data_IF_726806967362
#
_entry.id   IF_726806967362
#
_cell.length_a   1.000
_cell.length_b   1.000
_cell.length_c   1.000
_cell.angle_alpha   90.00
_cell.angle_beta   90.00
_cell.angle_gamma   90.00
#
_symmetry.space_group_name_H-M   'P 1'
#
loop_
_entity.id
_entity.type
_entity.pdbx_description
1 polymer ?
#
# COMPACT_ATOMS: atom_id res chain seq x y z
N UNK A 1 -21.95 -9.35 -5.48
CA UNK A 1 -22.84 -8.34 -6.31
C UNK A 1 -22.25 -6.78 -5.72
N UNK A 2 -22.68 -6.13 -6.97
CA UNK A 2 -22.44 -4.51 -6.10
C UNK A 2 -23.33 -4.21 -4.85
N UNK A 3 -22.26 -3.89 -4.10
CA UNK A 3 -22.69 -3.51 -2.66
C UNK A 3 -22.14 -4.71 -1.46
N UNK A 4 -21.68 -5.75 -1.83
CA UNK A 4 -21.50 -6.73 -1.34
C UNK A 4 -20.04 -6.39 -0.17
N UNK A 5 -20.11 -6.74 1.06
CA UNK A 5 -18.77 -6.55 1.97
C UNK A 5 -17.63 -7.42 1.62
N UNK A 6 -16.67 -7.07 1.57
CA UNK A 6 -15.43 -7.74 1.36
C UNK A 6 -14.13 -7.89 2.56
N UNK A 7 -13.79 -9.12 3.28
CA UNK A 7 -12.83 -9.01 4.47
C UNK A 7 -11.57 -8.99 3.51
N UNK A 8 -11.02 -7.48 3.69
CA UNK A 8 -9.62 -7.61 3.48
C UNK A 8 -8.29 -8.15 4.72
N UNK A 9 -7.31 -9.02 4.18
CA UNK A 9 -6.13 -9.21 4.69
C UNK A 9 -5.05 -8.23 4.57
N UNK A 10 -4.51 -7.69 4.89
CA UNK A 10 -3.55 -6.83 4.06
C UNK A 10 -1.96 -7.22 4.87
N UNK A 11 -0.97 -7.30 3.81
CA UNK A 11 0.12 -7.12 4.13
C UNK A 11 1.02 -6.49 3.33
N UNK A 12 2.39 -6.03 4.10
CA UNK A 12 3.21 -5.06 3.26
C UNK A 12 4.49 -6.32 2.27
N UNK A 13 4.13 -5.89 1.16
CA UNK A 13 4.54 -6.89 -0.13
C UNK A 13 5.75 -5.79 -0.78
N UNK A 14 6.42 -4.73 -0.27
CA UNK A 14 7.57 -4.19 -0.53
C UNK A 14 7.62 -3.23 0.78
N UNK A 15 8.77 -2.94 0.76
CA UNK A 15 9.22 -1.87 1.52
C UNK A 15 10.93 -1.81 1.40
N UNK A 16 11.03 -0.05 1.12
CA UNK A 16 12.31 0.49 0.43
C UNK A 16 12.18 2.17 0.56
N UNK A 17 13.62 2.09 0.32
CA UNK A 17 14.42 3.51 0.50
C UNK A 17 14.49 4.15 -0.62
N UNK A 18 14.57 5.38 -1.34
CA UNK A 18 15.57 6.30 -2.17
C UNK A 18 16.19 7.23 -1.96
N UNK A 19 16.75 7.75 -2.32
CA UNK A 19 17.31 8.62 -2.11
C UNK A 19 17.07 9.62 -3.37
N UNK A 20 16.58 10.98 -2.98
CA UNK A 20 16.11 11.75 -4.02
C UNK A 20 17.85 12.68 -4.64
N UNK A 21 17.99 13.33 -5.78
CA UNK A 21 18.71 13.91 -6.70
C UNK A 21 19.17 14.89 -5.87
N UNK A 22 18.56 15.65 -4.87
CA UNK A 22 18.37 17.04 -4.06
C UNK A 22 18.55 17.04 -2.46
N UNK A 23 18.91 15.36 -2.51
CA UNK A 23 19.49 15.17 -0.94
C UNK A 23 17.97 14.31 0.23
N UNK A 24 17.09 14.78 -0.28
CA UNK A 24 15.65 14.19 0.28
C UNK A 24 15.47 12.77 -0.22
N UNK A 25 14.59 12.08 1.51
CA UNK A 25 14.85 10.54 1.28
C UNK A 25 12.99 10.47 0.65
N UNK A 26 12.68 9.19 0.38
CA UNK A 26 11.39 9.11 -0.17
C UNK A 26 11.33 7.66 0.43
N UNK A 27 10.26 7.07 1.44
CA UNK A 27 10.30 5.96 1.49
C UNK A 27 9.03 5.34 1.14
N UNK A 28 8.78 4.32 -0.04
CA UNK A 28 7.86 3.27 -0.55
C UNK A 28 7.38 2.53 -0.13
N UNK A 29 6.23 2.23 0.65
CA UNK A 29 5.64 0.98 1.03
C UNK A 29 4.63 0.57 0.34
N UNK A 30 4.68 -0.47 -0.17
CA UNK A 30 3.87 -1.13 -1.08
C UNK A 30 2.82 -2.61 0.06
N UNK A 31 1.63 -2.26 0.13
CA UNK A 31 0.87 -3.12 0.48
C UNK A 31 -0.07 -3.94 -0.28
N UNK A 32 0.07 -5.48 0.03
CA UNK A 32 -0.78 -6.02 -0.76
C UNK A 32 -2.18 -6.52 0.12
N UNK A 33 -3.56 -6.22 -0.70
CA UNK A 33 -4.61 -6.83 0.27
C UNK A 33 -5.36 -7.82 -0.64
N UNK A 34 -5.29 -8.81 0.51
CA UNK A 34 -6.46 -10.01 -0.46
C UNK A 34 -7.69 -9.69 -0.07
N UNK A 35 -8.98 -9.93 -0.65
CA UNK A 35 -10.16 -9.66 -0.32
C UNK A 35 -11.21 -11.06 -0.36
N UNK A 36 -11.75 -11.06 0.15
CA UNK A 36 -12.32 -12.57 0.56
C UNK A 36 -13.88 -12.20 0.20
N UNK A 37 -14.99 -13.00 -0.37
CA UNK A 37 -16.30 -12.84 -0.11
C UNK A 37 -17.04 -13.41 0.98
N UNK A 38 -18.33 -13.19 1.16
CA UNK A 38 -18.79 -14.33 2.08
C UNK A 38 -18.28 -15.75 2.58
N UNK A 39 -18.12 -16.43 1.32
CA UNK A 39 -17.43 -18.00 1.57
C UNK A 39 -16.25 -18.49 1.66
N UNK A 40 -15.12 -16.72 2.20
CA UNK A 40 -14.26 -17.09 2.28
C UNK A 40 -13.27 -17.26 0.91
N UNK A 41 -13.94 -17.20 0.08
CA UNK A 41 -13.44 -17.10 -1.75
C UNK A 41 -12.73 -15.93 -1.83
N UNK A 42 -11.65 -16.17 -2.10
CA UNK A 42 -10.55 -14.82 -2.64
C UNK A 42 -10.96 -14.27 -3.91
N UNK A 43 -11.62 -12.99 -4.25
CA UNK A 43 -12.01 -12.56 -5.34
C UNK A 43 -11.35 -11.50 -5.77
N UNK A 44 -10.40 -11.05 -5.02
CA UNK A 44 -9.97 -9.39 -5.46
C UNK A 44 -8.45 -9.29 -4.72
N UNK A 45 -7.34 -9.34 -5.03
CA UNK A 45 -6.03 -8.82 -5.23
C UNK A 45 -5.29 -7.29 -5.24
N UNK A 46 -5.89 -6.31 -4.83
CA UNK A 46 -5.13 -5.29 -4.60
C UNK A 46 -4.03 -4.56 -4.04
N UNK A 47 -3.10 -3.52 -4.82
CA UNK A 47 -1.71 -3.40 -4.61
C UNK A 47 -1.58 -1.53 -4.34
N UNK A 48 -1.68 -1.49 -3.17
CA UNK A 48 -1.10 0.03 -2.45
C UNK A 48 0.19 0.61 -2.23
N UNK A 49 0.83 1.46 -3.05
CA UNK A 49 1.80 1.96 -2.70
C UNK A 49 1.92 3.05 -2.14
N UNK A 50 2.33 3.26 -0.74
CA UNK A 50 2.24 4.68 -0.37
C UNK A 50 3.48 5.57 -0.17
N UNK A 51 3.77 6.16 -0.43
CA UNK A 51 5.10 7.39 -1.05
C UNK A 51 4.97 8.42 0.61
N UNK A 52 5.97 7.76 1.20
CA UNK A 52 6.46 9.04 2.48
C UNK A 52 7.40 9.54 1.60
N UNK A 53 7.00 10.62 1.92
CA UNK A 53 8.07 11.91 1.37
C UNK A 53 8.53 12.65 2.59
N UNK A 54 9.97 12.96 2.49
CA UNK A 54 10.38 14.45 3.57
C UNK A 54 10.13 15.04 3.03
N UNK A 55 9.09 16.03 3.47
CA UNK A 55 9.42 17.64 3.53
C UNK A 55 10.13 18.00 4.88
N UNK A 56 11.37 18.43 4.56
CA UNK A 56 12.07 19.32 5.43
C UNK A 56 10.99 20.68 5.56
N UNK A 57 11.06 20.46 6.62
CA UNK A 57 9.84 21.60 7.51
C UNK A 57 10.84 22.40 7.92
N UNK A 58 11.27 23.28 6.50
CA UNK A 58 12.48 24.19 6.88
C UNK A 58 13.36 24.56 5.33
N UNK A 59 12.88 24.38 3.78
CA UNK A 59 13.31 25.64 3.13
C UNK A 59 12.35 26.11 2.44
#
# INVERSE_FOLDING_TARGET
MAGESLKGIMRIAKDFTKEGKRGGRMRFVTYETKFHGADDEEVLTALYTLIETSKDAGS
#
